data_IF_786080806705
#
_entry.id   IF_786080806705
#
_cell.length_a   1.000
_cell.length_b   1.000
_cell.length_c   1.000
_cell.angle_alpha   90.00
_cell.angle_beta   90.00
_cell.angle_gamma   90.00
#
_symmetry.space_group_name_H-M   'P 1'
#
loop_
_entity.id
_entity.type
_entity.pdbx_description
1 polymer ?
#
# COMPACT_ATOMS: atom_id res chain seq x y z
N UNK A 1 -41.99 7.87 20.57
CA UNK A 1 -42.49 9.50 21.15
C UNK A 1 -41.48 10.45 21.21
N UNK A 2 -41.58 11.37 20.09
CA UNK A 2 -40.83 12.79 20.52
C UNK A 2 -40.96 13.37 21.27
N UNK A 3 -39.85 14.11 21.84
CA UNK A 3 -39.34 15.04 23.06
C UNK A 3 -40.80 16.00 22.90
N UNK A 4 -41.63 15.99 23.84
CA UNK A 4 -42.82 16.66 24.30
C UNK A 4 -44.07 16.19 23.98
N UNK A 5 -44.08 15.06 23.64
CA UNK A 5 -45.10 13.76 22.97
C UNK A 5 -45.64 13.00 24.88
N UNK A 6 -46.78 13.21 25.01
CA UNK A 6 -46.87 12.38 26.21
C UNK A 6 -45.91 12.33 27.41
N UNK A 7 -46.59 12.01 28.30
CA UNK A 7 -45.56 12.14 29.77
C UNK A 7 -44.41 12.20 29.46
N UNK A 8 -43.81 10.75 28.66
CA UNK A 8 -42.04 10.84 28.64
C UNK A 8 -41.31 12.03 27.95
N UNK A 9 -41.97 12.11 27.11
CA UNK A 9 -41.86 13.05 26.03
C UNK A 9 -41.77 14.48 26.77
N UNK A 10 -42.32 14.68 27.60
CA UNK A 10 -42.68 16.00 28.26
C UNK A 10 -41.76 15.72 29.21
N UNK A 11 -41.72 14.86 30.12
CA UNK A 11 -40.17 14.87 31.13
C UNK A 11 -38.97 14.91 30.31
N UNK A 12 -38.71 14.47 29.40
CA UNK A 12 -37.56 14.62 28.55
C UNK A 12 -36.97 16.09 28.35
N UNK A 13 -38.54 16.64 27.31
CA UNK A 13 -38.41 18.08 27.17
C UNK A 13 -38.04 18.91 28.20
N UNK A 14 -39.03 18.67 29.54
CA UNK A 14 -38.60 19.76 30.58
C UNK A 14 -37.26 19.25 31.36
N UNK A 15 -36.70 18.16 30.80
CA UNK A 15 -35.96 17.81 32.21
C UNK A 15 -35.96 17.52 33.54
N UNK A 16 -37.29 17.44 33.63
CA UNK A 16 -37.91 17.24 34.75
C UNK A 16 -38.93 16.04 35.19
N UNK A 17 -38.66 15.56 36.16
CA UNK A 17 -39.67 14.46 36.91
C UNK A 17 -41.06 14.56 36.41
N UNK A 18 -42.19 14.16 36.98
CA UNK A 18 -43.45 13.99 36.16
C UNK A 18 -44.45 13.44 37.28
N UNK A 19 -44.85 13.66 38.05
CA UNK A 19 -46.01 12.26 38.68
C UNK A 19 -47.53 12.82 38.09
N UNK A 20 -48.09 11.72 37.94
CA UNK A 20 -49.64 11.91 37.28
C UNK A 20 -50.43 10.73 38.16
N UNK A 21 -51.40 11.10 38.83
CA UNK A 21 -52.48 10.30 39.81
C UNK A 21 -53.24 10.05 39.37
N UNK A 22 -54.29 10.77 38.36
CA UNK A 22 -55.07 10.23 37.69
C UNK A 22 -54.90 10.63 35.74
N UNK A 23 -53.97 9.66 35.08
CA UNK A 23 -54.07 9.57 33.94
C UNK A 23 -54.98 10.11 32.72
N UNK A 24 -55.96 9.73 33.23
CA UNK A 24 -57.49 9.85 32.42
C UNK A 24 -57.76 11.30 32.33
N UNK A 25 -57.15 11.93 32.77
CA UNK A 25 -57.45 13.47 33.64
C UNK A 25 -56.29 13.90 32.67
N UNK A 26 -55.80 13.68 32.63
CA UNK A 26 -54.07 14.10 32.02
C UNK A 26 -54.01 14.73 30.63
N UNK A 27 -54.21 15.67 29.82
CA UNK A 27 -54.23 15.88 28.82
C UNK A 27 -53.22 15.60 28.11
N UNK A 28 -51.67 15.09 28.68
CA UNK A 28 -50.43 14.71 27.68
C UNK A 28 -50.37 12.98 28.19
N UNK A 29 -51.23 12.36 28.86
CA UNK A 29 -51.54 10.88 28.67
C UNK A 29 -51.53 10.24 26.96
N UNK A 30 -50.67 9.82 26.99
CA UNK A 30 -50.90 8.43 25.83
C UNK A 30 -51.18 7.00 26.33
N UNK A 31 -52.14 6.76 26.15
CA UNK A 31 -52.61 5.47 26.66
C UNK A 31 -51.90 4.11 25.65
N UNK A 32 -50.59 3.62 26.39
CA UNK A 32 -49.99 2.59 25.61
C UNK A 32 -50.19 1.15 26.36
N UNK A 33 -50.67 1.08 27.79
CA UNK A 33 -50.77 0.09 28.09
C UNK A 33 -52.59 0.10 28.78
N UNK A 34 -53.08 -0.55 28.69
CA UNK A 34 -54.28 -0.33 28.86
C UNK A 34 -54.58 -0.21 30.99
N UNK A 35 -55.83 0.61 31.54
CA UNK A 35 -56.04 0.28 32.36
C UNK A 35 -54.67 1.26 33.14
N UNK A 36 -53.89 1.78 32.85
CA UNK A 36 -53.13 2.58 34.06
C UNK A 36 -53.85 3.66 34.37
N UNK A 37 -53.89 4.20 35.48
CA UNK A 37 -54.53 5.06 36.44
C UNK A 37 -53.34 6.06 37.08
N UNK A 38 -52.16 5.21 37.30
CA UNK A 38 -51.11 6.56 38.08
C UNK A 38 -49.77 6.43 37.28
N UNK A 39 -49.01 7.36 37.21
CA UNK A 39 -47.86 7.13 36.08
C UNK A 39 -46.86 8.22 36.97
N UNK A 40 -45.85 7.64 37.51
CA UNK A 40 -44.00 8.77 37.45
C UNK A 40 -43.32 8.29 36.18
N UNK A 41 -42.96 9.29 35.53
CA UNK A 41 -41.70 9.55 34.60
C UNK A 41 -40.50 10.94 35.14
N UNK A 42 -39.60 9.78 34.64
CA UNK A 42 -37.82 10.59 35.64
C UNK A 42 -37.56 10.79 33.96
N UNK A 43 -36.91 11.63 33.44
CA UNK A 43 -36.36 11.91 32.36
C UNK A 43 -34.73 11.27 32.86
N UNK A 44 -33.69 10.22 32.45
CA UNK A 44 -32.86 9.42 32.58
C UNK A 44 -31.66 10.72 32.04
N UNK A 45 -30.88 11.28 32.51
CA UNK A 45 -30.03 11.98 32.48
C UNK A 45 -28.49 12.36 32.37
N UNK A 46 -27.82 12.58 31.57
CA UNK A 46 -26.36 11.90 31.53
C UNK A 46 -25.83 13.15 30.90
N UNK A 47 -24.88 13.93 31.89
CA UNK A 47 -23.84 15.37 31.55
C UNK A 47 -24.80 15.93 30.94
N UNK A 48 -26.09 16.33 32.30
CA UNK A 48 -26.86 17.61 31.50
C UNK A 48 -27.76 17.65 30.27
N UNK A 49 -27.72 16.42 29.55
CA UNK A 49 -28.66 15.64 28.92
C UNK A 49 -29.57 14.99 28.92
N UNK A 50 -31.04 14.50 28.38
CA UNK A 50 -31.52 14.22 28.74
C UNK A 50 -31.41 12.52 27.28
N UNK A 51 -31.15 11.06 27.86
CA UNK A 51 -31.03 10.28 26.91
C UNK A 51 -32.37 9.11 26.72
N UNK A 52 -32.88 9.51 27.60
CA UNK A 52 -34.06 8.52 27.64
C UNK A 52 -35.42 9.19 28.62
N UNK A 53 -36.20 8.18 29.51
CA UNK A 53 -36.90 8.20 30.18
C UNK A 53 -37.26 6.98 30.93
N UNK A 54 -37.37 7.22 32.10
CA UNK A 54 -37.74 5.86 33.01
C UNK A 54 -38.77 6.30 33.47
N UNK A 55 -40.62 5.20 33.10
CA UNK A 55 -41.80 5.78 33.46
C UNK A 55 -42.33 4.30 34.86
N UNK A 56 -42.81 4.79 35.96
CA UNK A 56 -43.47 3.42 36.33
C UNK A 56 -44.80 3.56 36.57
N UNK A 57 -45.60 2.73 36.12
CA UNK A 57 -47.24 2.80 36.06
C UNK A 57 -47.77 1.85 37.03
N UNK A 58 -49.21 2.17 37.26
CA UNK A 58 -49.77 1.72 38.07
C UNK A 58 -51.20 1.87 37.70
N UNK A 59 -52.42 0.77 38.21
CA UNK A 59 -53.19 0.37 38.08
C UNK A 59 -54.31 1.14 39.44
N UNK A 60 -53.61 1.40 40.51
CA UNK A 60 -54.45 2.03 41.17
C UNK A 60 -54.53 3.74 41.11
N UNK A 61 -55.37 4.69 41.15
CA UNK A 61 -55.39 5.82 41.52
C UNK A 61 -54.65 6.81 42.44
N UNK A 62 -53.65 7.46 42.49
CA UNK A 62 -53.09 8.09 43.87
C UNK A 62 -52.09 7.32 44.33
N UNK A 63 -51.38 6.21 43.52
CA UNK A 63 -50.47 5.07 43.65
C UNK A 63 -49.22 6.26 44.70
N UNK A 64 -49.11 7.29 44.04
CA UNK A 64 -47.78 7.61 44.14
C UNK A 64 -47.68 8.94 44.99
N UNK A 65 -46.66 9.13 45.59
CA UNK A 65 -46.27 9.91 46.27
C UNK A 65 -44.84 10.69 46.26
N UNK A 66 -44.50 12.17 46.35
CA UNK A 66 -43.60 12.71 46.20
C UNK A 66 -42.08 11.96 46.55
N UNK A 67 -42.30 11.51 47.66
CA UNK A 67 -41.46 10.71 47.93
C UNK A 67 -40.72 9.23 46.92
N UNK A 68 -41.67 8.80 46.79
CA UNK A 68 -41.31 7.93 45.42
C UNK A 68 -40.62 8.24 44.32
N UNK A 69 -41.16 9.43 43.89
CA UNK A 69 -40.86 10.38 42.55
C UNK A 69 -39.42 10.36 43.25
N UNK A 70 -38.77 10.87 44.01
CA UNK A 70 -37.59 10.81 44.36
C UNK A 70 -36.27 9.74 44.63
N UNK A 71 -37.56 8.54 45.04
CA UNK A 71 -36.94 7.21 45.11
C UNK A 71 -36.43 7.58 43.55
N UNK A 72 -36.95 7.38 42.48
CA UNK A 72 -37.14 6.79 41.33
C UNK A 72 -36.60 7.68 40.62
N UNK A 73 -36.19 8.88 40.85
CA UNK A 73 -35.19 10.09 40.31
C UNK A 73 -33.92 9.49 40.93
N UNK A 74 -33.66 9.18 41.99
CA UNK A 74 -31.77 8.44 42.07
C UNK A 74 -31.95 7.10 41.37
N UNK A 75 -32.77 6.46 41.64
CA UNK A 75 -32.50 5.28 40.86
C UNK A 75 -32.16 5.31 39.08
N UNK A 76 -33.29 6.73 38.76
CA UNK A 76 -32.79 7.06 37.15
C UNK A 76 -31.44 7.55 36.56
N UNK A 77 -30.83 7.81 37.98
CA UNK A 77 -29.17 8.51 37.72
C UNK A 77 -28.55 7.16 37.24
N UNK A 78 -28.98 6.34 38.46
CA UNK A 78 -27.93 5.11 38.12
C UNK A 78 -27.87 4.54 36.85
N UNK A 79 -29.14 4.37 36.18
CA UNK A 79 -29.87 3.26 35.16
C UNK A 79 -29.22 4.54 34.11
N UNK A 80 -29.38 5.73 34.15
CA UNK A 80 -28.43 6.32 33.09
C UNK A 80 -26.98 6.09 32.47
N UNK A 81 -26.36 6.30 33.83
CA UNK A 81 -25.08 6.03 34.13
C UNK A 81 -24.95 4.10 33.53
N UNK A 82 -25.64 3.51 33.89
CA UNK A 82 -25.31 2.11 33.53
C UNK A 82 -25.65 1.90 31.78
N UNK A 83 -26.89 2.42 31.32
CA UNK A 83 -27.27 2.27 29.96
C UNK A 83 -26.10 2.98 28.81
N UNK A 84 -25.39 4.52 29.41
CA UNK A 84 -24.59 5.22 29.05
C UNK A 84 -23.28 4.02 28.72
N UNK A 85 -22.59 3.49 29.81
CA UNK A 85 -21.41 2.25 29.59
C UNK A 85 -21.90 1.20 29.05
N UNK A 86 -22.70 0.70 29.32
CA UNK A 86 -23.11 -0.34 28.41
C UNK A 86 -23.16 -0.33 26.67
N UNK A 87 -23.82 0.61 26.65
CA UNK A 87 -23.27 1.57 25.10
C UNK A 87 -21.99 1.96 24.52
N UNK A 88 -21.09 2.36 25.48
CA UNK A 88 -19.58 2.58 25.03
C UNK A 88 -19.21 1.78 25.44
N UNK A 89 -19.08 0.44 26.17
CA UNK A 89 -18.45 -0.76 25.83
C UNK A 89 -18.88 -1.74 24.26
N UNK A 90 -20.30 -1.30 24.84
CA UNK A 90 -20.55 -2.31 22.71
C UNK A 90 -19.50 -1.59 21.87
N UNK A 91 -19.99 -0.39 21.88
CA UNK A 91 -18.98 0.53 20.75
C UNK A 91 -17.83 0.06 20.99
N UNK A 92 -17.14 -0.01 22.09
CA UNK A 92 -15.68 -0.05 21.89
C UNK A 92 -15.21 -1.71 21.45
N UNK A 93 -16.20 -2.50 21.81
CA UNK A 93 -15.93 -4.15 21.25
C UNK A 93 -15.68 -4.50 20.12
N UNK A 94 -16.82 -3.43 19.48
CA UNK A 94 -17.22 -3.37 17.77
C UNK A 94 -16.25 -2.64 16.99
N UNK A 95 -15.81 -1.60 18.03
CA UNK A 95 -13.96 -1.09 16.91
C UNK A 95 -12.95 -2.19 17.51
N UNK A 96 -12.91 -2.39 18.28
CA UNK A 96 -11.81 -3.58 18.89
C UNK A 96 -11.64 -4.92 17.77
N UNK A 97 -13.40 -5.40 17.64
CA UNK A 97 -13.29 -6.37 16.71
C UNK A 97 -12.47 -5.61 15.12
N UNK A 98 -13.31 -4.42 14.77
CA UNK A 98 -12.65 -3.98 13.74
C UNK A 98 -11.21 -4.04 13.46
N UNK A 99 -10.63 -3.32 14.23
CA UNK A 99 -9.23 -3.51 14.32
C UNK A 99 -8.28 -4.62 14.37
N UNK A 100 -8.69 -5.46 14.89
CA UNK A 100 -8.23 -6.75 14.54
C UNK A 100 -8.41 -7.48 13.49
N UNK A 101 -9.61 -7.51 12.73
CA UNK A 101 -9.62 -7.71 11.69
C UNK A 101 -8.83 -7.35 10.74
N UNK A 102 -8.89 -5.75 10.80
CA UNK A 102 -8.11 -5.07 9.75
C UNK A 102 -6.27 -5.30 10.49
N UNK A 103 -6.31 -5.52 11.24
CA UNK A 103 -4.71 -5.79 11.40
C UNK A 103 -4.38 -7.37 11.06
N UNK A 104 -5.36 -8.81 11.03
CA UNK A 104 -4.95 -9.60 10.03
C UNK A 104 -5.15 -9.41 8.62
N UNK A 105 -6.30 -8.71 7.92
CA UNK A 105 -5.94 -8.65 6.64
C UNK A 105 -4.72 -7.57 6.33
N UNK A 106 -4.22 -6.46 7.07
CA UNK A 106 -3.12 -5.97 6.63
C UNK A 106 -1.59 -7.24 6.62
N UNK A 107 -1.92 -7.82 7.97
CA UNK A 107 -0.77 -9.01 7.80
C UNK A 107 -0.53 -9.57 6.48
N UNK A 108 -1.94 -10.43 5.95
CA UNK A 108 -1.98 -11.46 4.80
C UNK A 108 -1.82 -10.27 3.94
N UNK A 109 -1.78 -9.63 3.41
CA UNK A 109 -1.51 -8.89 2.17
C UNK A 109 -0.57 -7.95 2.13
N UNK A 110 -0.24 -8.02 3.30
CA UNK A 110 1.37 -7.28 2.79
C UNK A 110 2.92 -8.02 3.33
N UNK A 111 1.96 -9.69 3.53
CA UNK A 111 3.65 -10.52 3.23
C UNK A 111 3.77 -10.53 2.40
N UNK A 112 2.62 -10.33 1.06
CA UNK A 112 2.88 -11.16 -0.28
C UNK A 112 3.63 -9.67 -1.56
N UNK A 113 4.82 -10.55 -1.59
CA UNK A 113 5.28 -9.57 -2.51
C UNK A 113 5.18 -9.62 -4.32
N UNK A 114 4.98 -10.80 -4.46
CA UNK A 114 4.39 -11.07 -5.72
C UNK A 114 2.97 -10.64 -6.58
N UNK A 115 2.98 -9.38 -7.16
CA UNK A 115 2.11 -8.78 -7.90
C UNK A 115 0.38 -9.30 -8.26
N UNK A 116 0.74 -10.65 -8.88
CA UNK A 116 -0.13 -11.47 -8.77
C UNK A 116 -0.49 -12.50 -7.84
N UNK A 117 0.68 -12.54 -7.21
CA UNK A 117 -0.19 -13.66 -6.26
C UNK A 117 -0.80 -12.88 -4.99
N UNK A 118 -0.65 -11.80 -4.82
CA UNK A 118 -1.20 -10.22 -4.67
C UNK A 118 -2.74 -10.00 -4.95
N UNK A 119 -2.85 -9.95 -6.53
CA UNK A 119 -4.70 -9.43 -6.61
C UNK A 119 -5.25 -11.07 -6.60
N UNK A 120 -4.62 -11.94 -6.44
CA UNK A 120 -5.33 -13.12 -6.16
C UNK A 120 -5.75 -13.58 -4.55
N UNK A 121 -4.83 -13.07 -3.68
CA UNK A 121 -5.10 -12.89 -2.27
C UNK A 121 -6.00 -12.01 -1.75
N UNK A 122 -6.15 -10.62 -2.87
CA UNK A 122 -6.96 -9.75 -2.54
C UNK A 122 -8.77 -10.11 -2.68
N UNK A 123 -8.61 -11.14 -3.82
CA UNK A 123 -9.54 -11.48 -4.02
C UNK A 123 -10.40 -12.51 -3.37
N UNK A 124 -9.34 -13.51 -2.85
CA UNK A 124 -9.94 -14.33 -1.93
C UNK A 124 -10.53 -13.86 -0.22
N UNK A 125 -10.04 -12.46 -0.12
CA UNK A 125 -10.31 -12.06 1.28
C UNK A 125 -11.32 -11.26 1.02
N UNK A 126 -11.51 -10.31 -0.24
CA UNK A 126 -13.02 -10.23 -0.33
C UNK A 126 -14.36 -11.06 -0.23
N UNK A 127 -13.73 -12.28 -0.95
CA UNK A 127 -14.79 -13.29 -1.12
C UNK A 127 -15.20 -14.00 0.42
N UNK A 128 -14.42 -13.89 1.37
CA UNK A 128 -14.89 -14.30 3.06
C UNK A 128 -15.77 -13.22 3.60
N UNK A 129 -15.54 -12.18 3.12
CA UNK A 129 -16.72 -10.91 3.45
C UNK A 129 -17.94 -11.10 3.21
N UNK A 130 -18.24 -11.18 1.47
CA UNK A 130 -19.40 -11.15 0.72
C UNK A 130 -19.30 -12.44 -0.51
N UNK A 131 -20.44 -12.69 -0.74
CA UNK A 131 -20.66 -13.21 -2.06
C UNK A 131 -20.92 -13.02 -3.23
N UNK A 132 -19.92 -12.79 -3.52
CA UNK A 132 -20.10 -11.41 -5.07
C UNK A 132 -19.70 -12.39 -6.14
N UNK A 133 -19.80 -12.19 -7.91
CA UNK A 133 -20.08 -12.85 -9.10
C UNK A 133 -19.09 -12.48 -9.58
N UNK A 134 -18.86 -10.84 -10.08
CA UNK A 134 -17.84 -10.42 -10.30
C UNK A 134 -16.88 -9.75 -9.31
N UNK A 135 -15.04 -9.69 -9.20
CA UNK A 135 -14.66 -9.12 -8.94
C UNK A 135 -13.36 -8.95 -9.71
N UNK A 136 -13.17 -7.38 -9.66
CA UNK A 136 -12.28 -6.36 -10.05
C UNK A 136 -10.99 -5.99 -9.51
N UNK A 137 -9.73 -5.63 -9.89
CA UNK A 137 -8.96 -5.31 -9.51
C UNK A 137 -8.20 -4.14 -11.07
N UNK A 138 -8.70 -2.87 -11.11
CA UNK A 138 -7.98 -2.09 -12.08
C UNK A 138 -7.33 -0.96 -10.99
N UNK A 139 -5.98 -0.78 -12.29
CA UNK A 139 -4.99 0.00 -11.74
C UNK A 139 -4.84 0.87 -12.97
N UNK A 140 -4.70 2.05 -12.29
CA UNK A 140 -4.22 3.33 -13.15
C UNK A 140 -3.09 3.45 -13.98
N UNK A 141 -2.97 3.20 -14.91
CA UNK A 141 -2.04 3.45 -15.82
C UNK A 141 -0.59 4.96 -16.38
N UNK A 142 -0.15 4.74 -17.12
CA UNK A 142 0.67 5.82 -17.26
C UNK A 142 -0.25 7.03 -18.00
N UNK A 143 -0.86 6.69 -18.85
CA UNK A 143 -2.11 7.48 -19.88
C UNK A 143 -2.89 7.80 -18.83
N UNK A 144 -3.25 7.78 -17.50
CA UNK A 144 -4.38 7.77 -16.72
C UNK A 144 -5.26 6.90 -16.99
N UNK A 145 -5.75 5.84 -17.21
CA UNK A 145 -6.13 4.66 -17.85
C UNK A 145 -6.53 3.59 -16.74
N UNK A 146 -7.57 3.45 -16.61
CA UNK A 146 -7.59 1.99 -15.36
C UNK A 146 -7.43 0.71 -16.62
N UNK A 147 -6.55 0.20 -16.08
CA UNK A 147 -6.53 -1.02 -16.75
C UNK A 147 -6.74 -1.88 -15.84
N UNK A 148 -6.98 -3.32 -16.48
CA UNK A 148 -7.29 -4.45 -15.40
C UNK A 148 -5.99 -5.33 -14.89
N UNK A 149 -6.26 -5.43 -13.98
CA UNK A 149 -4.87 -6.38 -13.51
C UNK A 149 -5.50 -7.74 -13.00
N UNK A 150 -6.75 -7.79 -12.21
CA UNK A 150 -7.51 -9.05 -11.87
C UNK A 150 -8.77 -8.73 -12.74
N UNK A 151 -9.09 -9.75 -13.15
CA UNK A 151 -10.61 -10.15 -13.09
C UNK A 151 -11.28 -11.75 -12.96
N UNK A 152 -12.31 -11.71 -12.23
CA UNK A 152 -12.74 -13.02 -11.86
C UNK A 152 -14.09 -13.28 -11.95
N UNK A 153 -14.43 -13.86 -12.47
CA UNK A 153 -15.61 -13.88 -13.26
C UNK A 153 -16.44 -15.82 -13.02
N UNK A 154 -17.09 -15.87 -12.01
CA UNK A 154 -17.44 -17.22 -11.65
C UNK A 154 -16.15 -18.09 -10.97
N UNK A 155 -15.11 -17.70 -10.67
CA UNK A 155 -14.05 -18.37 -10.60
C UNK A 155 -12.90 -18.12 -11.77
N UNK A 156 -13.31 -17.91 -12.72
CA UNK A 156 -12.56 -17.77 -14.01
C UNK A 156 -11.95 -15.83 -14.40
N UNK A 157 -10.76 -16.34 -15.26
CA UNK A 157 -10.36 -14.79 -15.22
C UNK A 157 -11.00 -14.60 -16.59
N UNK A 158 -11.19 -12.97 -16.46
CA UNK A 158 -11.62 -12.24 -18.00
C UNK A 158 -10.98 -11.40 -18.14
N UNK A 159 -11.05 -10.97 -19.54
CA UNK A 159 -10.12 -9.63 -20.03
C UNK A 159 -11.09 -8.58 -20.61
N UNK A 160 -10.99 -7.48 -19.93
CA UNK A 160 -11.88 -6.36 -19.94
C UNK A 160 -11.30 -5.27 -20.46
N UNK A 161 -11.91 -4.60 -21.34
CA UNK A 161 -11.32 -2.85 -21.69
C UNK A 161 -10.96 -1.91 -20.86
N UNK A 162 -10.08 -1.34 -21.13
CA UNK A 162 -9.32 -0.60 -20.16
C UNK A 162 -10.65 0.55 -20.05
N UNK A 163 -10.37 1.18 -19.24
CA UNK A 163 -11.60 2.57 -18.63
C UNK A 163 -10.96 3.67 -18.48
N UNK A 164 -11.43 4.98 -18.94
CA UNK A 164 -11.14 6.23 -18.58
C UNK A 164 -11.63 6.49 -17.48
N UNK A 165 -10.65 7.62 -17.09
CA UNK A 165 -10.69 8.49 -15.86
C UNK A 165 -12.51 8.70 -15.71
N UNK A 166 -13.03 8.75 -14.60
CA UNK A 166 -14.74 9.83 -14.40
C UNK A 166 -15.51 8.90 -15.61
N UNK A 167 -15.09 7.62 -16.32
CA UNK A 167 -16.23 6.83 -17.30
C UNK A 167 -16.49 5.64 -16.97
N UNK A 168 -17.91 5.08 -16.71
CA UNK A 168 -18.60 4.24 -15.74
C UNK A 168 -18.23 4.58 -14.04
N UNK A 169 -18.91 3.89 -13.60
CA UNK A 169 -18.96 3.48 -12.13
C UNK A 169 -17.57 3.32 -11.85
N UNK A 170 -16.67 2.82 -11.94
CA UNK A 170 -15.16 2.86 -11.74
C UNK A 170 -14.57 4.04 -11.83
N UNK A 171 -14.38 4.45 -13.17
CA UNK A 171 -13.74 5.76 -13.79
C UNK A 171 -14.42 6.71 -12.66
N UNK A 172 -15.31 6.81 -12.46
CA UNK A 172 -15.77 8.03 -11.71
C UNK A 172 -15.31 7.64 -10.11
N UNK A 173 -15.51 6.36 -9.46
CA UNK A 173 -15.00 6.29 -8.08
C UNK A 173 -13.17 6.82 -8.04
N UNK A 174 -12.72 6.20 -9.33
CA UNK A 174 -11.20 6.49 -9.39
C UNK A 174 -10.80 8.33 -9.18
N UNK A 175 -11.75 8.80 -10.02
CA UNK A 175 -11.42 10.10 -10.57
C UNK A 175 -12.11 11.28 -9.41
N UNK A 176 -12.90 11.16 -8.68
CA UNK A 176 -13.82 10.93 -7.06
C UNK A 176 -12.81 11.18 -6.10
N UNK A 177 -12.68 9.89 -6.50
CA UNK A 177 -11.68 9.32 -4.74
C UNK A 177 -13.25 8.94 -3.97
N UNK A 178 -13.99 8.39 -4.36
CA UNK A 178 -15.48 8.32 -3.41
C UNK A 178 -15.48 6.82 -3.86
N UNK A 179 -16.47 5.88 -3.18
CA UNK A 179 -16.84 4.61 -2.43
C UNK A 179 -17.96 5.11 -3.68
N UNK A 180 -18.40 4.14 -4.50
CA UNK A 180 -19.43 4.44 -5.45
C UNK A 180 -20.26 3.14 -5.42
N UNK A 181 -21.80 3.39 -4.84
CA UNK A 181 -22.45 1.98 -4.64
C UNK A 181 -23.83 2.58 -5.07
N UNK A 182 -23.89 1.32 -6.57
CA UNK A 182 -25.05 1.23 -7.49
C UNK A 182 -25.65 0.01 -7.09
N UNK A 183 -27.00 0.56 -6.44
CA UNK A 183 -28.15 -0.87 -5.58
C UNK A 183 -28.70 -1.20 -7.01
N UNK A 184 -29.12 -0.24 -7.57
CA UNK A 184 -29.60 -0.65 -9.21
C UNK A 184 -28.82 -0.19 -10.46
N UNK A 185 -27.91 -0.82 -10.73
CA UNK A 185 -27.27 -0.22 -12.34
C UNK A 185 -28.08 0.07 -13.41
N UNK A 186 -29.58 -0.30 -13.57
CA UNK A 186 -30.46 0.47 -14.27
C UNK A 186 -30.63 1.76 -14.47
N UNK A 187 -30.28 2.22 -12.90
CA UNK A 187 -31.10 3.38 -12.30
C UNK A 187 -29.60 4.72 -12.51
N UNK A 188 -28.54 4.12 -12.41
CA UNK A 188 -27.44 5.11 -12.79
C UNK A 188 -27.45 5.35 -13.99
N UNK A 189 -26.82 6.97 -14.51
CA UNK A 189 -26.94 7.12 -16.03
C UNK A 189 -25.19 6.79 -16.39
N UNK A 190 -24.15 6.42 -15.04
CA UNK A 190 -22.73 6.81 -15.30
C UNK A 190 -22.66 4.89 -15.51
N UNK A 191 -23.97 3.80 -15.46
CA UNK A 191 -23.25 2.72 -15.52
C UNK A 191 -22.88 2.01 -17.19
N UNK A 192 -22.03 1.43 -17.52
CA UNK A 192 -21.17 0.84 -18.89
C UNK A 192 -22.04 -0.42 -18.23
N UNK A 193 -22.87 -1.27 -19.45
CA UNK A 193 -22.86 -2.38 -19.40
C UNK A 193 -21.86 -3.09 -19.89
N UNK A 194 -20.67 -3.66 -19.78
CA UNK A 194 -19.53 -4.27 -19.92
C UNK A 194 -19.37 -5.59 -19.76
N UNK A 195 -20.23 -6.08 -18.49
CA UNK A 195 -20.55 -7.57 -18.16
C UNK A 195 -22.05 -7.60 -18.45
N UNK A 196 -22.83 -8.73 -18.88
CA UNK A 196 -23.77 -9.13 -18.67
C UNK A 196 -25.16 -9.67 -17.36
N UNK A 197 -26.00 -8.71 -17.27
CA UNK A 197 -26.61 -9.51 -15.93
C UNK A 197 -26.13 -9.00 -14.99
N UNK A 198 -25.16 -8.19 -14.98
CA UNK A 198 -24.77 -7.01 -13.72
C UNK A 198 -26.43 -6.56 -13.24
N UNK A 199 -26.54 -6.33 -11.86
CA UNK A 199 -27.69 -5.86 -11.77
C UNK A 199 -27.56 -4.39 -10.39
N UNK A 200 -26.11 -4.69 -9.73
CA UNK A 200 -26.01 -4.06 -8.75
C UNK A 200 -24.48 -4.22 -8.73
N UNK A 201 -23.68 -2.65 -8.18
CA UNK A 201 -22.36 -2.94 -8.63
C UNK A 201 -21.40 -1.67 -7.32
N UNK A 202 -20.10 -2.15 -6.80
CA UNK A 202 -19.48 -1.41 -5.93
C UNK A 202 -18.15 -1.38 -6.46
N UNK A 203 -18.13 -0.20 -6.67
CA UNK A 203 -16.95 0.28 -6.62
C UNK A 203 -15.98 1.35 -5.54
N UNK A 204 -14.74 0.51 -5.23
CA UNK A 204 -13.94 1.19 -3.81
C UNK A 204 -12.75 1.80 -4.56
N UNK A 205 -11.92 2.83 -4.44
CA UNK A 205 -11.28 3.37 -5.27
C UNK A 205 -9.98 3.09 -4.10
N UNK A 206 -8.89 2.47 -4.74
CA UNK A 206 -7.40 2.28 -3.95
C UNK A 206 -6.96 3.53 -3.63
N UNK A 207 -6.70 3.82 -2.32
CA UNK A 207 -5.99 5.30 -2.23
C UNK A 207 -4.87 5.31 -1.32
N UNK A 208 -4.10 6.25 -1.96
CA UNK A 208 -2.59 6.42 -1.41
C UNK A 208 -2.73 7.38 -0.72
N UNK A 209 -3.10 8.24 0.66
CA UNK A 209 -3.28 9.87 0.82
C UNK A 209 -4.26 10.08 0.16
N UNK A 210 -3.74 10.72 -0.92
CA UNK A 210 -4.64 11.98 -1.58
C UNK A 210 -4.40 11.30 -2.83
N UNK A 211 -4.14 10.59 -3.82
CA UNK A 211 -3.51 9.74 -4.96
C UNK A 211 -4.39 8.10 -5.04
N UNK A 212 -5.41 8.20 -5.66
CA UNK A 212 -5.85 7.24 -6.49
C UNK A 212 -4.84 6.16 -7.65
N UNK A 213 -4.62 5.05 -7.25
CA UNK A 213 -3.93 4.07 -7.91
C UNK A 213 -4.32 3.28 -8.74
N UNK A 214 -6.02 3.06 -8.21
CA UNK A 214 -7.05 2.17 -9.09
C UNK A 214 -8.31 1.91 -8.10
N UNK A 215 -9.05 1.09 -8.37
CA UNK A 215 -10.20 0.62 -7.68
C UNK A 215 -10.72 -0.79 -7.78
N UNK A 216 -10.95 -1.31 -6.69
CA UNK A 216 -11.55 -2.69 -6.37
C UNK A 216 -13.18 -2.67 -6.90
N UNK A 217 -13.47 -3.49 -7.77
CA UNK A 217 -15.00 -3.17 -8.25
C UNK A 217 -15.75 -4.63 -8.48
N UNK A 218 -16.31 -4.66 -7.56
CA UNK A 218 -17.63 -5.99 -7.14
C UNK A 218 -18.72 -5.59 -7.58
N UNK A 219 -19.34 -6.61 -8.53
CA UNK A 219 -20.29 -6.65 -9.03
C UNK A 219 -21.31 -7.83 -8.85
N UNK A 220 -22.67 -7.92 -9.28
CA UNK A 220 -23.71 -8.50 -8.63
C UNK A 220 -25.14 -8.66 -9.27
N UNK A 221 -25.38 -10.11 -9.94
CA UNK A 221 -27.15 -10.18 -10.64
C UNK A 221 -27.92 -9.21 -9.54
N UNK A 222 -27.73 -9.51 -8.21
CA UNK A 222 -29.02 -9.93 -7.23
C UNK A 222 -29.02 -7.91 -7.44
N UNK A 223 -30.39 -7.40 -7.02
CA UNK A 223 -30.09 -5.76 -6.58
C UNK A 223 -29.94 -5.85 -5.00
N UNK A 224 -29.06 -4.73 -4.81
CA UNK A 224 -29.34 -4.75 -3.54
C UNK A 224 -27.96 -5.37 -2.71
N UNK A 225 -27.51 -5.62 -3.57
CA UNK A 225 -26.81 -6.88 -3.12
C UNK A 225 -25.28 -6.76 -1.85
N UNK A 226 -25.50 -5.57 -2.23
CA UNK A 226 -23.88 -4.64 -0.87
C UNK A 226 -24.33 -3.84 0.17
N UNK A 227 -24.51 -4.82 1.43
CA UNK A 227 -24.94 -4.03 2.53
C UNK A 227 -24.17 -2.31 3.30
N UNK A 228 -24.52 -2.00 3.37
CA UNK A 228 -23.51 -0.87 4.34
C UNK A 228 -22.47 -1.41 5.33
N UNK A 229 -22.89 -2.57 5.70
CA UNK A 229 -21.43 -3.24 6.83
C UNK A 229 -20.36 -3.65 5.58
N UNK A 230 -20.80 -3.94 4.38
CA UNK A 230 -19.67 -4.99 3.39
C UNK A 230 -19.07 -3.66 2.65
N UNK A 231 -19.81 -2.75 2.17
CA UNK A 231 -18.89 -1.38 2.00
C UNK A 231 -18.03 -0.72 3.07
N UNK A 232 -18.24 -1.10 4.21
CA UNK A 232 -17.43 -0.61 5.25
C UNK A 232 -16.38 -1.89 5.04
N UNK A 233 -16.24 -2.66 5.41
CA UNK A 233 -15.32 -4.27 5.35
C UNK A 233 -14.24 -4.30 4.28
N UNK A 234 -15.03 -4.01 2.73
CA UNK A 234 -14.41 -3.58 1.87
C UNK A 234 -13.44 -2.60 1.49
N UNK A 235 -14.05 -1.36 1.88
CA UNK A 235 -12.93 -0.01 2.14
C UNK A 235 -12.05 -0.19 2.92
N UNK A 236 -12.17 -0.61 3.96
CA UNK A 236 -10.80 -1.06 4.52
C UNK A 236 -9.98 -2.43 4.13
N UNK A 237 -10.46 -3.28 3.56
CA UNK A 237 -9.69 -4.06 2.57
C UNK A 237 -8.94 -3.63 1.61
N UNK A 238 -9.72 -2.45 0.97
CA UNK A 238 -9.22 -1.66 -0.13
C UNK A 238 -8.41 -0.72 -0.12
N UNK A 239 -8.05 -0.46 1.16
CA UNK A 239 -7.16 0.77 2.18
C UNK A 239 -5.65 -0.20 2.51
N UNK A 240 -6.27 -1.34 2.59
CA UNK A 240 -4.58 -2.24 3.40
C UNK A 240 -4.27 -2.60 1.59
N UNK A 241 -5.34 -3.15 0.90
CA UNK A 241 -4.83 -3.46 -0.37
C UNK A 241 -3.87 -2.61 -0.85
N UNK A 242 -4.39 -0.78 -1.60
CA UNK A 242 -3.69 -0.14 -1.99
C UNK A 242 -2.23 -0.23 -1.39
N UNK A 243 -1.96 0.16 0.03
CA UNK A 243 -0.81 -0.24 0.59
C UNK A 243 0.02 -1.46 -0.08
N UNK A 244 -0.18 -2.37 0.09
CA UNK A 244 0.39 -3.30 -0.25
C UNK A 244 0.52 -3.80 -1.72
N UNK A 245 -0.09 -3.17 -2.51
CA UNK A 245 -0.04 -3.28 -4.24
C UNK A 245 1.13 -1.76 -4.43
N UNK A 246 1.27 -1.17 -3.95
CA UNK A 246 2.15 -0.28 -4.18
C UNK A 246 3.31 -0.59 -3.58
N UNK A 247 3.76 -1.20 -2.27
CA UNK A 247 4.76 -1.89 -1.52
C UNK A 247 5.37 -2.97 -2.91
N UNK A 248 4.48 -3.76 -3.38
CA UNK A 248 4.80 -4.85 -4.24
C UNK A 248 5.34 -4.32 -5.78
N UNK A 249 4.69 -3.20 -6.21
CA UNK A 249 4.99 -2.91 -7.20
C UNK A 249 6.68 -1.34 -6.86
N UNK A 250 6.91 -1.37 -5.86
CA UNK A 250 7.96 -0.72 -5.52
C UNK A 250 9.15 -1.92 -5.11
N UNK A 251 8.97 -2.65 -5.13
CA UNK A 251 9.84 -3.80 -4.70
C UNK A 251 9.90 -4.63 -6.05
N UNK A 252 9.08 -4.80 -7.28
CA UNK A 252 9.56 -5.36 -8.45
C UNK A 252 10.52 -4.20 -9.02
N UNK A 253 10.28 -2.92 -8.58
CA UNK A 253 10.96 -2.17 -9.67
C UNK A 253 12.58 -2.26 -9.08
N UNK A 254 12.56 -1.94 -7.93
CA UNK A 254 14.26 -1.98 -7.31
C UNK A 254 14.98 -3.74 -7.39
N UNK A 255 13.92 -4.57 -7.64
CA UNK A 255 14.63 -5.75 -8.03
C UNK A 255 14.66 -5.94 -9.51
N UNK A 256 13.94 -5.25 -10.46
CA UNK A 256 14.48 -5.22 -11.60
C UNK A 256 15.48 -4.57 -12.00
N UNK A 257 15.54 -3.44 -11.42
CA UNK A 257 16.71 -2.48 -11.21
C UNK A 257 17.77 -2.63 -10.82
N UNK A 258 17.97 -3.80 -9.70
CA UNK A 258 19.01 -4.56 -8.78
C UNK A 258 19.77 -5.20 -9.98
N UNK A 259 19.04 -6.32 -10.73
CA UNK A 259 19.08 -6.81 -11.96
C UNK A 259 19.62 -6.77 -13.27
N UNK A 260 19.64 -5.58 -13.61
CA UNK A 260 20.14 -4.45 -14.42
C UNK A 260 21.31 -4.33 -14.30
N UNK A 261 21.73 -3.47 -12.64
CA UNK A 261 22.87 -3.17 -12.50
C UNK A 261 24.36 -4.38 -12.44
N UNK A 262 23.61 -5.54 -12.27
CA UNK A 262 24.28 -6.66 -11.77
C UNK A 262 24.59 -7.46 -13.36
N UNK A 263 23.93 -6.77 -14.22
CA UNK A 263 24.24 -7.62 -15.80
C UNK A 263 25.02 -6.53 -16.42
N UNK A 264 24.80 -5.49 -16.33
CA UNK A 264 26.10 -4.41 -16.31
C UNK A 264 27.57 -4.71 -16.18
N UNK A 265 26.91 -5.13 -14.56
CA UNK A 265 28.59 -4.92 -14.34
C UNK A 265 29.32 -6.06 -14.48
N UNK A 266 28.73 -7.37 -14.76
CA UNK A 266 28.76 -8.82 -15.07
C UNK A 266 29.94 -8.25 -16.35
N UNK A 267 28.65 -7.37 -17.18
CA UNK A 267 29.77 -7.53 -18.87
C UNK A 267 30.63 -6.52 -18.77
N UNK A 268 30.82 -5.71 -17.57
CA UNK A 268 31.90 -4.86 -17.37
C UNK A 268 33.14 -5.54 -17.09
N UNK A 269 33.14 -6.68 -16.27
CA UNK A 269 33.90 -7.66 -15.59
C UNK A 269 34.46 -8.57 -16.90
N UNK A 270 33.90 -8.80 -17.88
CA UNK A 270 34.08 -9.65 -18.59
C UNK A 270 35.01 -8.65 -19.52
N UNK A 271 35.01 -7.65 -19.63
CA UNK A 271 35.58 -6.73 -20.69
C UNK A 271 37.01 -6.54 -20.32
N UNK A 272 36.77 -6.27 -18.98
CA UNK A 272 38.03 -5.88 -18.57
C UNK A 272 38.94 -6.80 -18.18
N UNK A 273 38.71 -8.19 -17.81
CA UNK A 273 39.24 -9.72 -17.49
C UNK A 273 39.91 -10.01 -19.47
N UNK A 274 38.91 -9.55 -20.66
CA UNK A 274 39.36 -9.99 -21.77
C UNK A 274 40.77 -8.83 -22.23
N UNK A 275 41.23 -7.69 -21.46
CA UNK A 275 41.56 -6.46 -21.73
C UNK A 275 43.44 -6.87 -21.17
N UNK A 276 42.98 -7.73 -19.96
CA UNK A 276 44.04 -8.49 -19.05
C UNK A 276 44.77 -9.33 -20.24
N UNK A 277 46.29 -9.52 -19.83
CA UNK A 277 46.68 -10.65 -20.26
C UNK A 277 46.50 -12.14 -19.79
N UNK A 278 46.75 -12.82 -20.47
CA UNK A 278 46.16 -14.43 -20.01
C UNK A 278 46.94 -14.82 -19.22
N UNK A 279 48.50 -14.39 -19.05
CA UNK A 279 49.37 -14.57 -18.04
C UNK A 279 50.46 -14.36 -18.83
N UNK A 280 51.80 -14.82 -18.42
CA UNK A 280 53.33 -14.57 -18.59
C UNK A 280 53.60 -15.36 -19.97
N UNK A 281 54.64 -14.68 -20.91
CA UNK A 281 54.90 -15.60 -22.11
C UNK A 281 55.16 -17.09 -21.73
N UNK A 282 55.27 -17.98 -22.22
CA UNK A 282 55.09 -19.03 -22.05
C UNK A 282 56.95 -19.53 -22.15
N UNK A 283 57.51 -18.67 -23.08
CA UNK A 283 59.03 -18.73 -23.79
C UNK A 283 60.26 -17.75 -23.49
N UNK A 284 60.58 -17.68 -22.43
CA UNK A 284 61.32 -16.62 -21.96
C UNK A 284 62.68 -17.22 -22.15
N UNK A 285 63.75 -17.23 -22.61
CA UNK A 285 65.35 -17.58 -22.82
C UNK A 285 65.60 -17.08 -20.75
N UNK A 286 65.83 -17.96 -20.23
CA UNK A 286 67.13 -17.45 -18.44
C UNK A 286 65.83 -16.48 -17.73
N UNK A 287 64.76 -16.72 -18.38
CA UNK A 287 63.36 -15.79 -16.84
C UNK A 287 62.32 -17.25 -16.70
N UNK A 288 62.47 -17.13 -15.47
CA UNK A 288 60.87 -17.93 -14.77
C UNK A 288 59.73 -17.12 -14.39
N UNK A 289 58.85 -16.81 -15.43
CA UNK A 289 58.07 -15.94 -14.97
C UNK A 289 56.48 -16.64 -14.41
N UNK A 290 56.33 -16.19 -13.33
CA UNK A 290 54.65 -16.37 -12.67
C UNK A 290 54.23 -15.06 -12.22
N UNK A 291 52.55 -15.40 -12.71
CA UNK A 291 51.90 -14.40 -12.54
C UNK A 291 50.41 -14.67 -11.85
N UNK A 292 49.74 -14.16 -10.91
CA UNK A 292 48.44 -14.07 -10.69
C UNK A 292 48.01 -13.05 -10.15
N UNK A 293 46.62 -12.85 -10.85
CA UNK A 293 45.51 -11.57 -10.43
C UNK A 293 44.31 -11.50 -9.90
N UNK A 294 44.25 -11.28 -8.86
CA UNK A 294 42.82 -11.72 -8.12
C UNK A 294 42.30 -10.09 -7.65
N UNK A 295 40.84 -9.63 -8.37
CA UNK A 295 40.49 -8.80 -8.00
C UNK A 295 39.32 -9.03 -6.59
N UNK A 296 39.77 -7.55 -5.75
CA UNK A 296 38.73 -7.63 -4.88
C UNK A 296 37.41 -7.75 -4.37
N UNK A 297 36.86 -7.28 -5.81
CA UNK A 297 35.39 -6.64 -6.23
C UNK A 297 35.25 -7.36 -7.57
N UNK A 298 33.88 -7.14 -7.90
CA UNK A 298 33.71 -7.67 -9.34
C UNK A 298 34.77 -6.68 -10.71
N UNK A 299 35.03 -5.64 -9.94
CA UNK A 299 36.02 -4.53 -10.96
C UNK A 299 37.40 -4.47 -9.79
N UNK A 300 38.37 -4.43 -10.92
CA UNK A 300 39.58 -3.66 -10.19
C UNK A 300 40.23 -2.51 -10.73
N UNK A 301 40.95 -1.61 -9.66
CA UNK A 301 41.98 -0.77 -10.39
C UNK A 301 43.67 -1.25 -10.81
N UNK A 302 43.39 -2.15 -10.64
CA UNK A 302 44.84 -3.00 -10.69
C UNK A 302 45.19 -3.74 -11.83
N UNK A 303 45.95 -3.38 -12.59
CA UNK A 303 46.55 -4.24 -14.05
C UNK A 303 48.01 -4.67 -13.78
N UNK A 304 48.18 -5.06 -14.69
CA UNK A 304 49.39 -6.01 -14.62
C UNK A 304 49.75 -6.13 -16.03
N UNK A 305 51.00 -6.33 -17.10
CA UNK A 305 51.37 -6.48 -18.28
C UNK A 305 52.72 -7.23 -18.47
N UNK A 306 52.55 -8.13 -19.60
CA UNK A 306 53.88 -8.73 -20.35
C UNK A 306 54.16 -8.29 -21.25
N UNK A 307 55.10 -7.23 -22.23
CA UNK A 307 55.43 -7.46 -23.15
C UNK A 307 56.71 -7.42 -23.73
N UNK A 308 56.82 -8.40 -24.43
CA UNK A 308 58.02 -8.56 -24.98
C UNK A 308 58.07 -7.54 -26.62
N UNK A 309 58.78 -6.26 -26.52
CA UNK A 309 59.06 -5.53 -27.73
C UNK A 309 60.08 -5.85 -28.65
N UNK A 310 60.87 -7.14 -28.16
CA UNK A 310 62.18 -8.32 -28.98
C UNK A 310 62.18 -8.61 -28.12
N UNK A 311 62.75 -9.67 -29.17
CA UNK A 311 63.57 -11.24 -28.48
C UNK A 311 64.66 -11.09 -27.30
N UNK A 312 65.19 -10.08 -26.73
CA UNK A 312 65.98 -10.16 -25.69
C UNK A 312 65.56 -8.96 -24.79
N UNK A 313 64.29 -8.76 -24.71
CA UNK A 313 63.60 -7.44 -23.84
C UNK A 313 62.50 -8.09 -23.54
N UNK A 314 62.04 -8.26 -22.44
CA UNK A 314 61.20 -8.24 -21.65
C UNK A 314 60.61 -7.35 -20.54
N UNK A 315 59.55 -6.69 -20.71
CA UNK A 315 58.94 -5.46 -19.98
C UNK A 315 57.31 -5.38 -19.18
N UNK A 316 57.52 -5.73 -17.65
CA UNK A 316 56.81 -6.14 -16.49
C UNK A 316 56.59 -5.17 -16.37
N UNK A 317 55.44 -4.90 -16.36
CA UNK A 317 54.48 -3.61 -15.62
C UNK A 317 52.94 -3.79 -14.66
N UNK A 318 53.12 -3.21 -13.61
CA UNK A 318 52.55 -3.31 -12.71
C UNK A 318 51.57 -1.74 -12.25
N UNK A 319 50.26 -2.06 -12.44
CA UNK A 319 49.90 -0.95 -11.64
C UNK A 319 48.49 -0.87 -10.88
N UNK A 320 48.30 0.01 -9.71
CA UNK A 320 46.97 0.36 -9.18
C UNK A 320 46.15 1.79 -9.15
N UNK A 321 45.14 1.71 -9.63
CA UNK A 321 44.16 2.52 -9.84
C UNK A 321 43.60 2.88 -8.68
N UNK A 322 44.04 4.44 -8.20
CA UNK A 322 43.03 4.49 -6.82
C UNK A 322 41.75 4.84 -7.12
N UNK A 323 40.74 4.37 -6.15
CA UNK A 323 39.32 4.19 -6.25
C UNK A 323 38.93 2.48 -6.25
N UNK A 324 37.84 2.46 -6.60
CA UNK A 324 36.96 0.91 -6.56
C UNK A 324 35.82 1.24 -7.61
N UNK A 325 35.38 0.10 -8.44
CA UNK A 325 33.92 -0.12 -9.39
C UNK A 325 34.36 0.57 -10.46
N UNK A 326 33.61 0.46 -11.51
CA UNK A 326 33.54 0.38 -12.78
C UNK A 326 34.66 1.67 -13.35
N UNK A 327 34.74 3.26 -12.84
CA UNK A 327 35.86 4.43 -12.47
C UNK A 327 37.27 3.57 -12.98
N UNK A 328 37.54 2.95 -11.90
CA UNK A 328 39.27 2.96 -11.62
C UNK A 328 39.59 1.61 -12.28
N UNK A 329 38.39 0.48 -12.73
CA UNK A 329 38.25 -0.51 -13.84
C UNK A 329 38.87 -0.12 -15.26
N UNK A 330 37.65 1.33 -15.63
CA UNK A 330 38.29 1.87 -16.93
C UNK A 330 39.17 2.76 -17.17
N UNK A 331 39.85 3.37 -15.94
CA UNK A 331 41.57 3.75 -16.30
C UNK A 331 42.55 3.05 -15.93
N UNK A 332 42.25 1.72 -14.92
CA UNK A 332 42.90 0.66 -15.34
C UNK A 332 43.08 -0.13 -16.62
N UNK A 333 42.35 -0.21 -17.42
CA UNK A 333 42.49 -0.60 -18.77
C UNK A 333 42.91 0.42 -19.92
N UNK A 334 42.54 1.56 -19.41
CA UNK A 334 43.51 2.80 -20.39
C UNK A 334 44.92 2.72 -20.35
N UNK A 335 45.44 2.72 -18.72
CA UNK A 335 46.46 3.08 -18.35
C UNK A 335 47.17 1.64 -19.43
N UNK A 336 47.19 0.65 -18.43
CA UNK A 336 47.67 -0.70 -19.59
C UNK A 336 48.06 -0.72 -20.98
N UNK A 337 46.65 -0.13 -21.53
CA UNK A 337 46.81 0.32 -23.10
C UNK A 337 47.91 1.22 -23.36
N UNK A 338 48.22 2.01 -22.77
CA UNK A 338 48.63 3.24 -22.58
C UNK A 338 50.32 2.63 -22.61
N UNK A 339 50.72 1.96 -21.53
CA UNK A 339 52.06 1.34 -21.08
C UNK A 339 52.04 0.33 -22.27
N UNK A 340 51.41 -0.57 -22.76
CA UNK A 340 51.33 -1.05 -24.03
C UNK A 340 51.79 -0.29 -25.45
N UNK A 341 50.76 0.55 -25.46
CA UNK A 341 51.01 1.20 -26.94
C UNK A 341 52.16 2.37 -26.75
N UNK A 342 53.31 2.22 -25.73
CA UNK A 342 54.51 3.24 -25.50
C UNK A 342 55.70 2.55 -25.66
N UNK A 343 55.57 1.09 -24.80
CA UNK A 343 55.95 0.25 -25.37
C UNK A 343 56.49 -0.23 -26.39
N UNK A 344 55.63 -0.44 -27.57
CA UNK A 344 56.02 -1.46 -28.95
C UNK A 344 56.14 0.08 -29.88
N UNK A 345 56.11 1.39 -29.53
CA UNK A 345 56.11 2.11 -30.69
C UNK A 345 57.61 2.77 -30.64
N UNK A 346 57.87 1.86 -31.90
CA UNK A 346 59.50 1.90 -32.15
C UNK A 346 59.70 2.33 -33.39
N UNK A 347 59.24 3.34 -34.43
CA UNK A 347 59.03 3.32 -35.71
C UNK A 347 60.23 4.98 -35.61
N UNK A 348 60.57 5.42 -34.97
CA UNK A 348 61.53 7.14 -34.94
C UNK A 348 61.81 7.48 -34.13
N UNK A 349 62.58 6.84 -33.12
CA UNK A 349 63.75 7.21 -31.86
C UNK A 349 64.68 6.17 -31.67
N UNK A 350 65.64 6.45 -31.59
CA UNK A 350 67.45 5.41 -31.62
C UNK A 350 67.63 5.22 -30.23
N UNK A 351 66.60 5.44 -29.00
CA UNK A 351 66.43 5.60 -27.80
C UNK A 351 65.75 4.57 -27.12
N UNK A 352 66.55 3.73 -26.52
CA UNK A 352 65.60 2.27 -26.09
C UNK A 352 64.64 2.60 -25.22
N UNK A 353 63.63 1.97 -25.50
CA UNK A 353 62.37 2.63 -24.39
C UNK A 353 62.85 1.93 -22.85
N UNK A 354 62.78 3.10 -21.83
CA UNK A 354 63.85 3.02 -20.97
C UNK A 354 62.04 2.80 -20.14
N UNK A 355 62.01 2.33 -18.94
CA UNK A 355 60.72 2.24 -17.79
C UNK A 355 60.67 3.64 -17.77
N UNK A 356 61.26 4.88 -17.37
CA UNK A 356 61.49 6.15 -17.15
C UNK A 356 60.92 6.58 -18.09
N UNK A 357 60.80 6.47 -19.58
CA UNK A 357 60.79 7.48 -20.77
C UNK A 357 59.07 6.78 -20.96
N UNK A 358 58.81 5.46 -20.86
CA UNK A 358 57.46 4.82 -20.64
C UNK A 358 56.44 5.95 -19.95
N UNK A 359 56.88 6.12 -18.28
CA UNK A 359 55.58 6.97 -17.18
C UNK A 359 55.99 8.20 -17.64
N UNK A 360 56.72 8.43 -18.00
CA UNK A 360 56.87 9.81 -18.04
C UNK A 360 56.21 10.33 -19.04
N UNK A 361 56.06 9.30 -20.31
CA UNK A 361 54.95 9.46 -21.45
C UNK A 361 53.93 9.10 -21.19
N UNK A 362 53.26 8.56 -20.09
CA UNK A 362 51.91 7.86 -19.66
C UNK A 362 51.31 8.69 -18.65
N UNK A 363 52.49 9.75 -17.94
CA UNK A 363 52.62 10.76 -17.11
C UNK A 363 51.36 11.96 -18.02
N UNK A 364 52.17 12.36 -18.94
CA UNK A 364 52.31 13.78 -19.62
C UNK A 364 50.76 13.46 -20.17
N UNK A 365 50.30 11.82 -20.52
CA UNK A 365 48.93 11.80 -21.39
C UNK A 365 47.41 11.92 -20.62
N UNK A 366 47.88 11.13 -19.25
CA UNK A 366 46.98 11.76 -18.36
C UNK A 366 46.79 12.78 -17.50
N UNK A 367 47.50 13.38 -17.50
CA UNK A 367 47.85 14.59 -17.20
C UNK A 367 47.08 16.10 -18.19
N UNK A 368 47.63 15.56 -19.55
CA UNK A 368 46.67 16.07 -20.77
C UNK A 368 44.94 15.66 -20.33
N UNK A 369 44.95 15.22 -20.03
CA UNK A 369 43.62 14.18 -20.64
C UNK A 369 42.43 14.17 -19.24
N UNK A 370 42.73 15.26 -18.21
CA UNK A 370 42.28 15.61 -16.93
C UNK A 370 40.91 14.82 -17.26
N UNK A 371 40.58 13.76 -16.56
CA UNK A 371 39.00 13.75 -16.59
C UNK A 371 38.77 14.20 -15.07
N UNK A 372 37.97 15.06 -15.19
CA UNK A 372 37.59 15.49 -14.13
C UNK A 372 36.59 14.53 -13.05
N UNK A 373 36.98 14.43 -11.77
CA UNK A 373 36.18 13.68 -11.00
C UNK A 373 34.45 13.69 -11.16
#
# INVERSE_FOLDING_TARGET
LAPGQGLAGTAVATEQPVLVNDLQSDPRYVEFVPGMNSEIVVPLMHKSRPIGALNILSRNPQQFIERDMAIVSQFAAHVAVALVNARLFERSRLDAEAFETLAEIGHEVASVLDIEELFTRIAQLAKRVIDYRTFGILLVNDNNELEMKLAVKYGEKVEVPRVALGEGLVGYAALHKEVVLAPDVSQDPRYINLVPDVRSELAIPLLLKDRCIGVVDLESPELNAFSKRDVEILTLLASQAAVAIENARLYDEVRSTQERLEKEVRFAQRVQAALLPAGPPKRLKGVDLAGAFASARELGGDFHEYLSPDSSNLVVAVGDVSGKGVPAALYSAFAAELVRGRTFRRRYLPERSSPAGVLSSVNTILHQRQLEE
#
